data_IF_389174534684
#
_entry.id   IF_389174534684
#
_cell.length_a   1.000
_cell.length_b   1.000
_cell.length_c   1.000
_cell.angle_alpha   90.00
_cell.angle_beta   90.00
_cell.angle_gamma   90.00
#
_symmetry.space_group_name_H-M   'P 1'
#
loop_
_entity.id
_entity.type
_entity.pdbx_description
1 polymer ?
#
# COMPACT_ATOMS: atom_id res chain seq x y z
N UNK A 1 -13.66 4.11 -6.77
CA UNK A 1 -12.66 4.90 -6.14
C UNK A 1 -11.85 4.47 -5.44
N UNK A 2 -10.18 5.13 -5.52
CA UNK A 2 -9.46 4.39 -4.88
C UNK A 2 -9.18 5.82 -3.71
N UNK A 3 -8.92 5.28 -2.66
CA UNK A 3 -8.33 5.73 -1.33
C UNK A 3 -6.92 6.44 -1.59
N UNK A 4 -6.84 7.81 -1.99
CA UNK A 4 -5.24 8.20 -2.01
C UNK A 4 -4.78 7.68 -0.44
N UNK A 5 -2.86 7.71 -0.71
CA UNK A 5 -2.41 7.67 0.00
C UNK A 5 -2.17 6.25 1.06
N UNK A 6 -2.70 5.13 1.00
CA UNK A 6 -3.35 4.44 1.70
C UNK A 6 -3.58 3.28 0.94
N UNK A 7 -3.33 1.74 1.62
CA UNK A 7 -3.02 0.31 0.54
C UNK A 7 -3.78 -0.34 1.45
N UNK A 8 -4.92 -0.55 1.56
CA UNK A 8 -5.91 -2.13 2.22
C UNK A 8 -5.58 -3.22 2.07
N UNK A 9 -5.57 -4.22 2.57
CA UNK A 9 -5.15 -5.60 2.14
C UNK A 9 -6.64 -5.68 1.42
N UNK A 10 -6.44 -6.63 -0.23
CA UNK A 10 -7.56 -6.82 -0.77
C UNK A 10 -8.04 -8.01 -0.54
N UNK A 11 -9.37 -8.04 -0.73
CA UNK A 11 -10.31 -8.55 -1.29
C UNK A 11 -10.15 -9.70 -2.49
N UNK A 12 -9.27 -9.84 -3.82
CA UNK A 12 -9.16 -9.45 -4.68
C UNK A 12 -9.06 -11.32 -5.07
N UNK A 13 -9.01 -12.10 -3.98
CA UNK A 13 -9.03 -13.59 -3.77
C UNK A 13 -10.67 -14.03 -4.09
N UNK A 14 -11.70 -13.26 -3.78
CA UNK A 14 -13.16 -13.08 -3.93
C UNK A 14 -13.45 -14.28 -3.17
N UNK A 15 -12.80 -15.14 -2.76
CA UNK A 15 -13.53 -16.83 -2.12
C UNK A 15 -12.08 -17.19 -1.15
N UNK A 16 -12.85 -17.61 0.00
CA UNK A 16 -11.60 -18.66 0.98
C UNK A 16 -10.86 -19.00 -0.05
N UNK A 17 -11.42 -20.53 -0.91
CA UNK A 17 -10.95 -21.63 -1.77
C UNK A 17 -9.65 -20.55 -2.42
N UNK A 18 -10.22 -19.38 -3.17
CA UNK A 18 -9.02 -18.88 -3.98
C UNK A 18 -7.65 -17.76 -3.19
N UNK A 19 -8.31 -18.01 -1.80
CA UNK A 19 -7.17 -17.46 -0.70
C UNK A 19 -6.06 -18.76 -0.28
N UNK A 20 -6.96 -19.67 0.06
CA UNK A 20 -5.91 -20.70 0.52
C UNK A 20 -5.13 -21.63 -1.22
N UNK A 21 -5.34 -21.32 -2.54
CA UNK A 21 -4.94 -21.59 -3.45
C UNK A 21 -4.03 -20.73 -3.79
N UNK A 22 -3.56 -18.88 -3.27
CA UNK A 22 -2.95 -18.17 -2.87
C UNK A 22 -1.41 -18.94 -1.77
N UNK A 23 -2.27 -19.32 -0.76
CA UNK A 23 -1.07 -19.70 -0.45
C UNK A 23 -0.50 -20.98 -0.60
N UNK A 24 -0.82 -21.86 -1.05
CA UNK A 24 0.16 -22.61 -2.11
C UNK A 24 0.91 -22.68 -3.36
N UNK A 25 0.06 -21.00 -3.67
CA UNK A 25 1.32 -20.49 -4.50
C UNK A 25 2.47 -19.84 -3.92
N UNK A 26 2.31 -18.98 -3.08
CA UNK A 26 3.33 -18.40 -2.07
C UNK A 26 4.16 -19.20 -1.76
N UNK A 27 4.00 -20.64 -1.15
CA UNK A 27 5.10 -21.63 -0.64
C UNK A 27 5.63 -22.02 -2.07
N UNK A 28 4.70 -21.75 -3.16
CA UNK A 28 5.94 -22.40 -4.25
C UNK A 28 6.83 -21.05 -4.65
N UNK A 29 5.99 -20.25 -4.86
CA UNK A 29 7.48 -19.12 -5.06
C UNK A 29 8.50 -18.96 -3.61
N UNK A 30 8.25 -19.16 -2.20
CA UNK A 30 8.73 -19.35 -1.13
C UNK A 30 10.42 -20.23 -1.38
N UNK A 31 9.64 -21.54 -2.24
CA UNK A 31 10.75 -22.64 -2.70
C UNK A 31 11.75 -22.12 -3.89
N UNK A 32 11.16 -21.80 -4.74
CA UNK A 32 11.94 -21.10 -6.03
C UNK A 32 12.50 -19.82 -5.59
N UNK A 33 12.35 -18.85 -5.02
CA UNK A 33 13.07 -17.98 -3.92
C UNK A 33 14.73 -18.58 -3.46
N UNK A 34 14.30 -19.86 -2.55
CA UNK A 34 15.71 -20.21 -2.20
C UNK A 34 16.20 -21.10 -2.99
N UNK A 35 15.67 -21.68 -4.35
CA UNK A 35 16.57 -21.95 -5.37
C UNK A 35 17.36 -21.18 -6.34
N UNK A 36 16.56 -20.22 -6.22
CA UNK A 36 17.43 -18.76 -6.74
C UNK A 36 16.57 -18.63 -8.55
N UNK A 37 15.44 -19.50 -8.74
CA UNK A 37 14.53 -19.70 -9.71
C UNK A 37 14.03 -18.16 -9.99
N UNK A 38 13.29 -17.17 -9.06
CA UNK A 38 12.48 -16.20 -8.93
C UNK A 38 13.66 -15.31 -9.53
N UNK A 39 12.83 -14.28 -10.57
CA UNK A 39 13.60 -13.33 -10.86
C UNK A 39 13.49 -11.95 -10.16
N UNK A 40 14.24 -12.03 -8.50
CA UNK A 40 14.43 -11.49 -7.45
C UNK A 40 15.63 -11.02 -7.02
N UNK A 41 16.53 -10.32 -6.32
CA UNK A 41 17.33 -9.93 -5.69
C UNK A 41 17.26 -10.52 -4.45
N UNK A 42 18.38 -11.11 -3.90
CA UNK A 42 18.46 -11.83 -2.74
C UNK A 42 17.76 -11.30 -1.50
N UNK A 43 18.21 -9.89 -1.06
CA UNK A 43 17.90 -9.62 -0.03
C UNK A 43 16.30 -9.21 -0.04
N UNK A 44 15.93 -9.03 -1.36
CA UNK A 44 14.55 -8.74 -0.92
C UNK A 44 13.81 -10.27 -0.37
N UNK A 45 14.34 -11.38 -1.44
CA UNK A 45 14.25 -12.37 -1.24
C UNK A 45 13.97 -13.01 0.39
N UNK A 46 15.20 -12.84 1.14
CA UNK A 46 15.41 -13.08 2.30
C UNK A 46 14.19 -12.06 3.75
N UNK A 47 13.93 -11.21 3.16
CA UNK A 47 12.91 -10.47 3.84
C UNK A 47 11.58 -10.62 3.47
N UNK A 48 11.26 -11.30 2.26
CA UNK A 48 10.01 -12.03 1.99
C UNK A 48 9.88 -13.34 2.21
N UNK A 49 10.73 -14.00 2.20
CA UNK A 49 10.95 -15.74 2.80
C UNK A 49 9.99 -16.12 4.27
N UNK A 50 9.98 -15.28 5.13
CA UNK A 50 9.56 -15.78 6.73
C UNK A 50 7.98 -15.17 6.01
N UNK A 51 7.53 -14.91 5.56
CA UNK A 51 5.80 -14.33 4.94
C UNK A 51 5.05 -15.27 4.26
N UNK A 52 5.87 -15.53 3.55
CA UNK A 52 5.76 -16.64 2.41
C UNK A 52 5.51 -18.13 3.04
N UNK A 53 6.39 -18.10 3.44
CA UNK A 53 6.84 -19.45 4.36
C UNK A 53 5.93 -20.15 5.29
N UNK A 54 5.09 -19.30 5.73
CA UNK A 54 3.77 -19.87 6.95
C UNK A 54 2.76 -20.32 6.40
N UNK A 55 2.61 -20.61 4.68
CA UNK A 55 1.83 -21.35 4.23
C UNK A 55 0.20 -20.91 4.49
N UNK A 56 0.06 -19.44 4.91
CA UNK A 56 -1.13 -18.99 4.57
C UNK A 56 -1.15 -17.67 4.42
N UNK A 57 0.08 -16.86 3.76
CA UNK A 57 -0.09 -15.57 3.55
C UNK A 57 -1.13 -14.54 2.54
N UNK A 58 -1.97 -15.51 1.80
CA UNK A 58 -3.10 -15.38 1.06
C UNK A 58 -4.22 -15.23 1.80
N UNK A 59 -4.38 -16.27 2.60
CA UNK A 59 -5.21 -16.51 3.87
C UNK A 59 -5.59 -15.13 4.77
N UNK A 60 -4.73 -14.91 5.31
CA UNK A 60 -4.05 -14.29 6.07
C UNK A 60 -4.55 -12.74 5.36
N UNK A 61 -4.05 -12.36 4.17
CA UNK A 61 -4.37 -11.57 3.42
C UNK A 61 -5.69 -11.00 3.29
N UNK A 62 -6.86 -12.07 2.61
CA UNK A 62 -7.91 -11.96 2.53
C UNK A 62 -8.54 -11.74 3.88
N UNK A 63 -8.36 -12.38 4.97
CA UNK A 63 -9.32 -12.11 6.47
C UNK A 63 -9.38 -10.60 6.78
N UNK A 64 -7.39 -10.25 6.81
CA UNK A 64 -7.94 -8.69 6.43
C UNK A 64 -8.18 -7.88 5.74
N UNK A 65 -8.18 -7.98 4.72
CA UNK A 65 -8.77 -7.44 3.59
C UNK A 65 -10.67 -7.28 4.07
N UNK A 66 -11.15 -8.51 4.42
CA UNK A 66 -12.64 -8.58 4.82
C UNK A 66 -12.40 -7.47 6.35
N UNK A 67 -11.69 -7.58 6.90
CA UNK A 67 -11.64 -6.95 8.58
C UNK A 67 -11.43 -5.30 7.99
N UNK A 68 -10.71 -4.80 7.02
CA UNK A 68 -10.16 -3.62 6.61
C UNK A 68 -11.88 -3.17 6.18
N UNK A 69 -12.79 -4.01 5.44
CA UNK A 69 -14.11 -3.59 4.78
C UNK A 69 -15.33 -3.64 5.67
N UNK A 70 -15.04 -4.35 6.40
CA UNK A 70 -16.33 -4.04 7.15
C UNK A 70 -16.11 -3.35 8.32
N UNK A 71 -14.47 -2.56 8.64
CA UNK A 71 -14.42 -1.46 9.42
C UNK A 71 -14.65 -0.14 8.86
N UNK A 72 -14.24 -0.24 7.64
CA UNK A 72 -14.50 1.32 6.67
C UNK A 72 -15.87 1.10 6.22
N UNK A 73 -16.99 0.48 6.31
CA UNK A 73 -18.49 0.26 6.62
C UNK A 73 -19.30 0.88 7.54
N UNK A 74 -18.68 0.26 8.54
CA UNK A 74 -19.23 0.81 9.98
C UNK A 74 -18.89 2.46 10.05
N UNK A 75 -17.69 2.86 9.80
CA UNK A 75 -16.85 4.44 10.25
C UNK A 75 -17.40 4.53 9.29
N UNK A 76 -17.91 4.57 8.05
CA UNK A 76 -18.62 5.59 7.17
C UNK A 76 -19.62 6.08 7.74
N UNK A 77 -20.78 4.89 8.08
CA UNK A 77 -21.55 5.03 8.42
C UNK A 77 -22.22 5.48 9.44
N UNK A 78 -21.00 5.55 10.72
CA UNK A 78 -20.88 6.25 12.11
C UNK A 78 -20.69 7.75 11.97
N UNK A 79 -20.09 8.18 10.87
CA UNK A 79 -19.31 9.37 10.73
C UNK A 79 -20.38 10.04 9.81
N UNK A 80 -20.78 9.82 9.06
CA UNK A 80 -21.77 10.15 8.18
C UNK A 80 -23.09 10.46 9.29
N UNK A 81 -23.27 9.80 9.88
CA UNK A 81 -24.78 9.87 11.10
C UNK A 81 -24.75 11.71 10.94
N UNK A 82 -25.57 12.31 11.91
CA UNK A 82 -25.93 13.40 12.30
C UNK A 82 -27.01 12.95 13.45
N UNK A 83 -27.14 13.84 14.56
CA UNK A 83 -27.62 13.66 15.85
C UNK A 83 -29.40 13.83 15.44
N UNK A 84 -30.08 14.32 14.32
CA UNK A 84 -30.96 14.48 13.75
C UNK A 84 -31.47 13.39 12.85
N UNK A 85 -30.93 11.78 13.07
CA UNK A 85 -30.97 11.42 11.95
C UNK A 85 -31.12 11.57 10.34
N UNK A 86 -30.72 12.36 9.59
CA UNK A 86 -29.87 12.87 8.44
C UNK A 86 -28.39 12.13 8.14
N UNK A 87 -27.85 11.97 7.05
CA UNK A 87 -26.88 11.48 6.39
C UNK A 87 -25.93 12.60 5.97
N UNK A 88 -24.59 13.05 6.73
CA UNK A 88 -23.81 14.31 6.27
C UNK A 88 -23.53 13.38 4.60
N UNK A 89 -23.36 14.33 3.49
CA UNK A 89 -22.71 13.94 2.41
C UNK A 89 -21.91 14.19 2.55
N UNK A 90 -20.88 13.76 1.12
CA UNK A 90 -19.18 13.38 1.35
C UNK A 90 -18.78 14.37 0.66
N UNK A 91 -17.36 14.54 1.13
CA UNK A 91 -16.77 15.62 0.76
C UNK A 91 -15.48 14.54 -0.18
N UNK A 92 -15.32 15.07 -1.12
CA UNK A 92 -14.66 14.64 -1.76
C UNK A 92 -12.97 15.30 -2.52
N UNK A 93 -11.96 15.39 -2.22
CA UNK A 93 -10.57 16.30 -2.65
C UNK A 93 -9.73 15.24 -3.94
N UNK A 94 -9.93 15.60 -4.90
CA UNK A 94 -9.26 14.17 -6.02
C UNK A 94 -7.62 14.73 -6.07
N UNK A 95 -7.07 13.73 -6.32
CA UNK A 95 -6.31 13.62 -6.69
C UNK A 95 -5.82 15.01 -7.87
N UNK A 96 -4.23 15.35 -8.14
CA UNK A 96 -3.97 16.07 -9.42
C UNK A 96 -3.96 15.46 -10.66
N UNK A 97 -3.91 13.85 -10.71
CA UNK A 97 -4.43 13.42 -11.39
C UNK A 97 -5.64 12.45 -11.23
N UNK A 98 -6.77 12.71 -11.44
CA UNK A 98 -7.95 12.22 -10.80
C UNK A 98 -8.21 10.88 -11.15
N UNK A 99 -7.74 10.44 -12.35
CA UNK A 99 -7.97 8.99 -12.14
C UNK A 99 -6.77 7.76 -12.84
N UNK A 100 -6.83 6.89 -12.23
CA UNK A 100 -5.33 5.70 -12.15
C UNK A 100 -5.89 5.21 -13.87
N UNK A 101 -4.50 4.44 -14.25
CA UNK A 101 -5.22 3.76 -15.95
C UNK A 101 -6.37 2.36 -15.95
N UNK A 102 -7.00 2.19 -14.49
CA UNK A 102 -8.11 1.52 -14.68
C UNK A 102 -9.41 2.83 -14.42
N UNK A 103 -9.11 3.58 -14.78
CA UNK A 103 -10.48 4.53 -14.74
C UNK A 103 -11.42 4.69 -13.14
N UNK A 104 -10.28 4.22 -11.83
CA UNK A 104 -10.64 4.68 -10.81
C UNK A 104 -10.54 5.96 -10.49
N UNK A 105 -11.07 6.64 -10.00
CA UNK A 105 -11.56 8.53 -9.17
C UNK A 105 -10.60 7.94 -8.01
N UNK A 106 -9.25 9.07 -7.72
CA UNK A 106 -8.15 8.69 -7.04
C UNK A 106 -8.66 9.95 -6.07
N UNK A 107 -8.99 9.40 -5.04
CA UNK A 107 -9.50 10.71 -3.83
C UNK A 107 -9.00 10.41 -2.35
N UNK A 108 -8.87 11.65 -1.56
CA UNK A 108 -9.45 11.96 -0.29
C UNK A 108 -10.82 11.93 -0.22
N UNK A 109 -11.38 11.38 1.43
CA UNK A 109 -13.26 11.20 1.29
C UNK A 109 -13.16 11.37 2.99
N UNK A 110 -14.40 12.32 3.28
CA UNK A 110 -14.01 12.54 4.14
C UNK A 110 -15.69 12.95 4.48
N UNK A 111 -16.30 12.77 5.75
CA UNK A 111 -17.90 13.71 5.77
C UNK A 111 -17.97 15.00 5.56
N UNK A 112 -18.66 15.40 4.47
CA UNK A 112 -18.77 16.95 4.35
C UNK A 112 -19.44 17.97 5.75
N UNK A 113 -18.93 18.81 6.23
CA UNK A 113 -18.64 19.35 7.80
C UNK A 113 -19.00 21.08 7.10
N UNK A 114 -20.22 21.41 7.91
CA UNK A 114 -21.11 22.93 7.87
C UNK A 114 -19.66 23.48 8.06
N UNK A 115 -19.48 24.81 8.15
CA UNK A 115 -18.97 26.02 8.16
C UNK A 115 -18.58 26.09 9.69
N UNK A 116 -19.85 25.90 10.32
CA UNK A 116 -20.19 26.19 11.79
C UNK A 116 -19.29 24.48 12.53
N UNK A 117 -19.54 23.45 11.62
CA UNK A 117 -18.88 22.31 12.12
C UNK A 117 -17.36 22.46 12.12
N UNK A 118 -17.04 22.93 10.94
CA UNK A 118 -15.52 23.22 10.92
C UNK A 118 -14.96 23.84 11.85
N UNK A 119 -15.57 25.62 12.35
CA UNK A 119 -15.10 26.20 13.31
C UNK A 119 -15.13 25.29 14.68
N UNK A 120 -15.82 24.63 15.36
CA UNK A 120 -16.40 23.75 16.44
C UNK A 120 -15.58 22.59 16.80
N UNK A 121 -15.51 22.09 15.73
CA UNK A 121 -14.41 20.29 15.37
C UNK A 121 -13.18 20.81 15.00
N UNK A 122 -12.28 20.53 16.00
CA UNK A 122 -10.27 21.05 15.22
C UNK A 122 -10.50 19.59 13.90
N UNK A 123 -9.71 20.37 13.11
CA UNK A 123 -8.89 19.81 12.20
C UNK A 123 -8.96 18.02 12.36
N UNK A 124 -8.03 17.92 13.71
CA UNK A 124 -7.48 16.45 13.75
C UNK A 124 -8.60 15.67 14.15
N UNK A 125 -10.15 15.82 14.75
CA UNK A 125 -11.10 15.78 14.75
C UNK A 125 -12.15 15.04 13.52
N UNK A 126 -11.62 15.89 12.62
CA UNK A 126 -12.51 15.48 11.26
C UNK A 126 -11.56 14.82 10.15
N UNK A 127 -10.84 13.67 10.50
CA UNK A 127 -9.84 12.84 10.13
C UNK A 127 -11.07 13.02 8.22
N UNK A 128 -9.72 12.22 7.22
CA UNK A 128 -10.64 11.49 6.04
C UNK A 128 -10.70 9.98 6.41
N UNK A 129 -11.81 9.48 5.91
CA UNK A 129 -11.67 7.96 6.28
C UNK A 129 -10.73 7.13 5.65
N UNK A 130 -9.49 7.98 4.61
CA UNK A 130 -8.11 7.51 4.48
C UNK A 130 -7.55 7.34 5.59
N UNK A 131 -7.15 8.38 6.36
CA UNK A 131 -6.61 8.34 7.54
C UNK A 131 -7.28 7.44 8.85
N UNK A 132 -8.54 7.49 8.52
CA UNK A 132 -9.14 6.48 9.72
C UNK A 132 -8.60 4.79 9.93
N UNK A 133 -8.17 4.57 7.89
CA UNK A 133 -7.86 3.14 7.92
C UNK A 133 -6.46 3.08 8.69
N UNK A 134 -5.58 4.09 8.30
CA UNK A 134 -4.25 3.66 8.63
C UNK A 134 -4.02 4.02 10.45
N UNK A 135 -5.10 5.00 11.08
CA UNK A 135 -5.16 5.03 12.48
C UNK A 135 -5.70 3.82 13.30
N UNK A 136 -6.68 3.16 12.57
CA UNK A 136 -7.21 1.56 13.26
C UNK A 136 -6.53 0.47 12.23
N UNK A 137 -5.28 0.88 11.87
CA UNK A 137 -3.86 -0.45 11.45
C UNK A 137 -4.98 -1.60 10.18
N UNK A 138 -5.56 -0.60 9.91
CA UNK A 138 -6.55 -1.51 8.56
C UNK A 138 -6.16 -1.12 6.98
N UNK A 139 -4.88 -0.60 7.12
CA UNK A 139 -4.12 0.02 5.76
C UNK A 139 -2.43 0.63 6.20
N UNK A 140 -1.59 0.25 5.28
CA UNK A 140 -0.44 0.63 5.09
C UNK A 140 -0.48 2.24 4.62
N UNK A 141 0.31 2.98 4.86
CA UNK A 141 0.91 4.10 3.94
C UNK A 141 1.16 3.73 2.57
N UNK A 142 0.38 4.55 1.53
CA UNK A 142 0.96 4.31 0.11
C UNK A 142 1.09 5.55 -0.68
N UNK A 143 1.83 6.74 -0.37
CA UNK A 143 1.54 8.21 -0.57
C UNK A 143 2.44 7.85 -2.34
N UNK A 144 2.03 8.16 -3.14
CA UNK A 144 2.42 8.02 -4.75
C UNK A 144 2.73 9.71 -5.15
N UNK A 145 3.85 9.82 -5.52
CA UNK A 145 3.79 11.36 -5.96
C UNK A 145 3.44 11.09 -7.66
N UNK A 146 3.32 12.21 -7.96
CA UNK A 146 2.85 13.33 -7.40
C UNK A 146 1.70 13.82 -6.63
N UNK A 147 0.93 13.02 -6.27
CA UNK A 147 0.19 13.50 -5.50
C UNK A 147 0.47 13.16 -3.76
N UNK A 148 1.00 14.13 -3.26
CA UNK A 148 1.34 13.94 -2.00
C UNK A 148 0.59 15.01 -1.38
N UNK A 149 -0.04 14.62 0.43
CA UNK A 149 -0.45 15.15 1.27
C UNK A 149 0.34 16.60 1.37
N UNK A 150 -0.56 17.78 1.42
CA UNK A 150 0.32 18.75 2.38
C UNK A 150 0.77 18.65 3.60
N UNK A 151 2.02 19.35 3.97
CA UNK A 151 2.92 18.88 5.08
C UNK A 151 2.18 18.87 6.56
N UNK A 152 1.35 19.61 7.16
CA UNK A 152 0.89 18.88 7.87
C UNK A 152 -0.22 18.01 7.86
N UNK A 153 -0.94 17.49 7.16
CA UNK A 153 -1.32 16.36 6.30
C UNK A 153 -0.54 14.63 6.60
N UNK A 154 0.74 15.29 5.73
CA UNK A 154 1.32 14.37 5.65
C UNK A 154 2.11 13.94 6.84
N UNK A 155 3.04 14.72 8.00
CA UNK A 155 3.27 14.70 9.06
C UNK A 155 1.86 13.78 9.75
N UNK A 156 0.71 14.77 9.92
CA UNK A 156 -0.55 13.54 10.56
C UNK A 156 -0.25 12.36 10.00
N UNK A 157 0.03 12.04 8.55
CA UNK A 157 -0.30 10.42 8.57
C UNK A 157 0.98 9.33 8.96
N UNK A 158 1.93 10.03 8.40
CA UNK A 158 3.04 9.66 9.35
C UNK A 158 2.96 9.01 10.44
N UNK A 159 2.66 10.10 12.07
CA UNK A 159 2.61 9.52 12.80
C UNK A 159 1.66 8.75 12.93
N UNK A 160 0.40 8.45 12.78
CA UNK A 160 -0.74 7.63 12.94
C UNK A 160 -0.02 6.56 12.15
N UNK A 161 0.78 6.49 11.27
CA UNK A 161 1.10 4.99 10.76
C UNK A 161 1.93 4.12 11.86
N UNK A 162 2.81 5.13 12.11
CA UNK A 162 4.09 4.86 13.02
C UNK A 162 3.57 4.75 14.58
N UNK A 163 2.57 5.00 15.06
CA UNK A 163 1.51 4.71 16.22
C UNK A 163 0.74 2.92 16.08
N UNK A 164 0.03 3.03 14.58
CA UNK A 164 -0.96 1.88 14.16
C UNK A 164 0.19 0.49 14.35
N UNK A 165 1.24 0.84 13.88
CA UNK A 165 2.62 -0.31 13.25
C UNK A 165 3.01 -0.35 14.95
N UNK A 166 3.66 0.46 15.74
CA UNK A 166 4.32 -0.18 16.52
C UNK A 166 3.38 -0.37 17.77
N UNK A 167 1.74 -0.03 17.56
CA UNK A 167 1.19 -0.77 18.95
C UNK A 167 0.28 -1.42 18.15
N UNK A 168 0.95 -2.71 16.90
CA UNK A 168 0.29 -3.54 16.59
C UNK A 168 -0.87 -3.72 16.43
N UNK A 169 -1.65 -2.78 15.69
CA UNK A 169 -3.03 -2.50 15.45
C UNK A 169 -3.56 -3.42 14.23
N UNK A 170 -4.84 -4.07 14.09
CA UNK A 170 -5.30 -4.38 12.77
C UNK A 170 -4.27 -5.27 11.97
N UNK A 171 -3.54 -4.99 10.97
CA UNK A 171 -2.64 -5.30 10.03
C UNK A 171 -1.55 -5.80 10.57
N UNK A 172 -1.18 -5.16 11.27
CA UNK A 172 0.19 -5.32 12.23
C UNK A 172 0.29 -5.48 13.58
N UNK A 173 -0.84 -6.31 13.98
CA UNK A 173 -1.08 -7.43 14.88
C UNK A 173 -0.01 -8.79 14.69
N UNK A 174 -0.21 -9.09 13.37
CA UNK A 174 0.96 -10.06 12.75
C UNK A 174 2.14 -9.82 11.89
N UNK A 175 3.03 -9.44 12.12
CA UNK A 175 4.58 -9.22 11.52
C UNK A 175 4.48 -10.01 10.37
N UNK A 176 3.82 -11.42 10.10
CA UNK A 176 4.19 -11.91 8.63
C UNK A 176 3.00 -11.36 7.73
N UNK A 177 2.56 -10.22 8.18
CA UNK A 177 1.49 -9.60 7.12
C UNK A 177 2.33 -9.02 5.91
N UNK A 178 1.33 -9.08 4.85
CA UNK A 178 2.09 -8.60 3.70
C UNK A 178 1.25 -7.56 3.10
N UNK A 179 2.12 -6.16 3.36
CA UNK A 179 0.89 -4.93 3.40
C UNK A 179 0.53 -5.27 1.46
N UNK A 180 -0.99 -4.24 1.11
CA UNK A 180 -1.06 -5.17 -0.08
C UNK A 180 -0.26 -4.48 -1.36
N UNK A 181 0.83 -3.67 -1.38
CA UNK A 181 1.63 -3.80 -2.61
C UNK A 181 2.25 -4.94 -2.54
N UNK A 182 3.18 -5.26 -1.56
CA UNK A 182 3.64 -6.35 -1.47
C UNK A 182 3.40 -7.85 -1.89
N UNK A 183 1.80 -7.88 -1.57
CA UNK A 183 1.09 -9.04 -1.77
C UNK A 183 0.64 -8.82 -3.27
N UNK A 184 0.35 -8.35 -4.43
CA UNK A 184 0.13 -8.15 -5.28
C UNK A 184 1.45 -7.75 -6.11
N UNK A 185 2.32 -7.76 -5.66
CA UNK A 185 3.54 -8.22 -6.09
C UNK A 185 4.33 -9.07 -6.45
N UNK A 186 3.63 -10.17 -5.45
CA UNK A 186 3.87 -11.91 -5.01
C UNK A 186 3.22 -12.08 -6.61
N UNK A 187 2.04 -11.90 -6.67
CA UNK A 187 1.32 -12.47 -7.55
C UNK A 187 1.88 -12.78 -8.37
N UNK A 188 2.18 -11.20 -9.25
CA UNK A 188 2.65 -11.48 -10.04
C UNK A 188 4.31 -12.08 -10.31
N UNK A 189 4.75 -11.72 -9.76
CA UNK A 189 6.19 -12.54 -9.28
C UNK A 189 5.82 -14.37 -9.21
N UNK A 190 4.62 -14.51 -8.57
CA UNK A 190 4.77 -16.24 -8.61
C UNK A 190 3.96 -16.30 -10.16
N UNK A 191 3.40 -15.58 -10.82
CA UNK A 191 3.23 -15.66 -12.24
C UNK A 191 4.33 -16.09 -13.32
N UNK A 192 5.42 -15.09 -13.56
CA UNK A 192 6.53 -14.78 -14.23
C UNK A 192 7.29 -15.94 -13.84
N UNK A 193 7.59 -16.20 -12.13
CA UNK A 193 8.33 -17.54 -12.14
C UNK A 193 8.21 -18.59 -12.57
N UNK A 194 6.66 -19.41 -12.70
CA UNK A 194 5.87 -20.45 -13.02
C UNK A 194 6.46 -20.39 -14.77
N UNK A 195 6.18 -19.40 -15.56
CA UNK A 195 6.19 -19.27 -16.85
C UNK A 195 8.11 -19.83 -16.94
N UNK A 196 8.86 -19.12 -16.21
CA UNK A 196 10.36 -19.30 -16.10
C UNK A 196 10.59 -20.76 -16.18
N UNK A 197 9.99 -21.35 -14.85
CA UNK A 197 10.51 -22.54 -14.70
C UNK A 197 9.48 -23.63 -15.89
N UNK A 198 8.43 -23.10 -16.27
CA UNK A 198 8.09 -24.31 -17.37
C UNK A 198 8.82 -24.07 -18.71
N UNK A 199 9.74 -22.79 -18.67
CA UNK A 199 10.08 -22.41 -20.24
C UNK A 199 9.09 -21.88 -20.88
N UNK A 200 8.09 -21.38 -20.56
CA UNK A 200 6.88 -20.75 -21.51
C UNK A 200 7.32 -19.17 -21.30
N UNK A 201 7.02 -18.45 -22.69
CA UNK A 201 7.25 -16.97 -22.93
C UNK A 201 6.91 -16.52 -21.79
N UNK A 202 7.56 -15.21 -21.83
CA UNK A 202 7.03 -13.94 -21.42
C UNK A 202 6.94 -13.09 -22.38
N UNK A 203 5.79 -12.39 -22.02
CA UNK A 203 5.53 -10.81 -22.61
C UNK A 203 6.72 -9.82 -22.06
N UNK A 204 6.92 -8.57 -22.80
CA UNK A 204 7.60 -7.46 -22.84
C UNK A 204 7.32 -7.04 -21.11
N UNK A 205 5.83 -6.63 -21.03
CA UNK A 205 4.90 -6.30 -20.24
C UNK A 205 5.02 -7.05 -19.13
N UNK A 206 5.19 -8.24 -19.13
CA UNK A 206 5.69 -9.24 -17.86
C UNK A 206 6.52 -9.07 -16.89
N UNK A 207 7.12 -8.33 -17.40
CA UNK A 207 8.57 -8.30 -16.85
C UNK A 207 8.68 -7.36 -15.66
N UNK A 208 7.64 -6.73 -15.93
CA UNK A 208 8.05 -5.34 -14.55
C UNK A 208 6.85 -5.81 -13.04
N UNK A 209 7.07 -6.91 -12.46
CA UNK A 209 6.28 -7.32 -11.17
C UNK A 209 6.83 -6.03 -10.29
N UNK A 210 7.92 -5.41 -10.36
CA UNK A 210 8.44 -4.30 -9.61
C UNK A 210 7.76 -2.80 -10.46
N UNK A 211 7.51 -2.29 -10.26
CA UNK A 211 7.06 -0.90 -10.88
C UNK A 211 7.70 0.33 -10.23
N UNK A 212 7.65 0.29 -9.11
CA UNK A 212 7.89 1.57 -8.72
C UNK A 212 9.11 1.73 -7.74
N UNK A 213 9.94 2.58 -7.77
CA UNK A 213 11.02 3.64 -7.23
C UNK A 213 10.02 3.64 -5.72
N UNK A 214 11.02 3.97 -4.23
CA UNK A 214 10.83 4.34 -3.34
C UNK A 214 11.99 5.45 -2.11
N UNK A 215 11.16 6.59 -2.32
CA UNK A 215 12.53 7.65 -1.59
C UNK A 215 11.77 7.17 -0.06
N UNK A 216 12.93 7.39 0.60
CA UNK A 216 12.65 7.25 2.06
C UNK A 216 12.77 8.96 2.48
N UNK A 217 11.34 9.51 2.79
CA UNK A 217 10.88 10.53 3.41
C UNK A 217 11.72 11.14 4.32
N UNK A 218 12.24 10.67 5.15
CA UNK A 218 13.77 11.20 5.95
C UNK A 218 14.77 11.83 5.79
N UNK A 219 15.23 10.94 4.85
CA UNK A 219 17.10 11.34 4.25
C UNK A 219 16.69 12.11 2.91
N UNK A 220 15.79 11.62 2.24
CA UNK A 220 15.40 12.10 1.00
C UNK A 220 16.19 10.79 -0.23
N UNK A 221 16.98 10.36 0.10
CA UNK A 221 17.12 8.54 -0.60
C UNK A 221 16.38 8.27 -1.31
N UNK A 222 16.57 7.90 -2.88
CA UNK A 222 15.69 7.14 -3.86
C UNK A 222 16.41 5.80 -3.90
N UNK A 223 15.63 4.87 -3.76
CA UNK A 223 15.93 3.47 -3.77
C UNK A 223 15.08 2.58 -4.98
N UNK A 224 15.67 2.06 -5.59
CA UNK A 224 15.28 0.81 -6.55
C UNK A 224 14.05 0.06 -6.10
N UNK A 225 13.56 -0.11 -7.17
CA UNK A 225 12.17 -1.18 -7.08
C UNK A 225 12.06 -2.52 -5.88
N UNK A 226 13.19 -2.67 -5.73
CA UNK A 226 13.47 -4.19 -4.83
C UNK A 226 13.58 -3.54 -3.19
N UNK A 227 14.33 -2.53 -3.24
CA UNK A 227 15.11 -1.77 -1.89
C UNK A 227 14.25 -1.07 -0.86
N UNK A 228 12.95 -1.44 -1.03
CA UNK A 228 11.64 -0.32 -0.18
C UNK A 228 11.60 -1.29 1.16
N UNK A 229 11.97 -2.17 1.38
CA UNK A 229 11.72 -2.88 2.45
C UNK A 229 12.53 -2.73 3.67
N UNK A 230 14.31 -1.98 3.17
CA UNK A 230 14.59 -1.22 4.36
C UNK A 230 14.51 0.30 5.03
N UNK A 231 12.99 0.40 4.23
CA UNK A 231 12.72 1.65 4.35
C UNK A 231 11.45 1.79 5.22
N UNK A 232 10.85 2.01 6.67
CA UNK A 232 9.64 1.74 7.51
C UNK A 232 8.80 2.05 6.35
N UNK A 233 7.38 1.52 6.90
CA UNK A 233 6.14 1.80 5.70
C UNK A 233 5.51 3.18 5.64
N UNK A 234 5.57 3.75 7.17
CA UNK A 234 5.11 5.21 6.97
C UNK A 234 5.99 6.58 6.29
N UNK A 235 7.34 6.20 6.29
CA UNK A 235 8.41 6.80 5.37
C UNK A 235 8.60 6.48 4.19
N UNK A 236 7.82 5.99 3.27
CA UNK A 236 7.52 5.31 2.36
C UNK A 236 6.93 5.67 0.73
N UNK A 237 7.52 7.10 0.48
CA UNK A 237 7.16 8.01 -1.02
C UNK A 237 7.40 6.93 -2.10
N UNK A 238 6.24 6.51 -2.60
CA UNK A 238 6.58 5.24 -4.05
C UNK A 238 6.33 6.25 -5.31
N UNK A 239 7.08 5.83 -5.92
CA UNK A 239 7.40 6.61 -7.49
C UNK A 239 7.46 5.89 -8.48
N UNK A 240 6.47 6.07 -9.67
CA UNK A 240 6.58 5.92 -10.41
C UNK A 240 7.54 5.97 -11.37
N UNK A 241 8.04 5.39 -12.36
CA UNK A 241 9.27 5.35 -13.44
C UNK A 241 9.06 6.64 -13.91
N UNK A 242 7.84 7.06 -14.88
CA UNK A 242 7.59 7.99 -15.57
C UNK A 242 7.54 9.07 -15.19
N UNK A 243 7.28 9.35 -13.27
CA UNK A 243 7.65 10.43 -12.59
C UNK A 243 8.63 10.80 -12.46
N UNK A 244 9.79 9.73 -12.22
CA UNK A 244 11.10 9.94 -11.13
C UNK A 244 11.79 10.85 -11.75
N UNK A 245 11.88 11.57 -13.38
CA UNK A 245 12.91 12.41 -13.38
C UNK A 245 12.28 13.82 -12.68
N UNK A 246 11.09 13.89 -12.75
CA UNK A 246 10.32 15.08 -11.71
C UNK A 246 10.24 15.15 -10.76
N UNK A 247 10.50 14.27 -9.89
CA UNK A 247 10.42 13.84 -8.26
C UNK A 247 11.44 14.11 -7.87
N UNK A 248 12.97 13.73 -9.01
CA UNK A 248 14.26 13.95 -8.30
C UNK A 248 14.65 15.40 -7.91
N UNK A 249 14.04 15.80 -9.74
CA UNK A 249 14.28 17.38 -9.40
C UNK A 249 13.66 18.46 -8.37
N UNK A 250 12.60 17.48 -8.30
CA UNK A 250 11.29 18.67 -7.28
C UNK A 250 11.28 18.37 -6.42
N UNK A 251 11.87 16.85 -5.80
CA UNK A 251 12.33 16.48 -4.20
C UNK A 251 13.07 16.55 -3.88
N UNK A 252 14.76 16.96 -4.71
CA UNK A 252 15.65 16.90 -4.13
C UNK A 252 16.44 15.77 -4.13
N UNK A 253 15.86 14.68 -4.27
CA UNK A 253 16.15 13.25 -4.13
C UNK A 253 17.58 12.80 -4.01
N UNK A 254 18.25 11.98 -3.81
CA UNK A 254 19.63 11.58 -4.15
C UNK A 254 19.42 9.69 -3.98
N UNK A 255 20.01 9.36 -4.86
CA UNK A 255 19.97 8.05 -5.35
C UNK A 255 20.85 7.27 -4.21
N UNK A 256 20.50 6.13 -3.91
CA UNK A 256 21.09 5.54 -2.94
C UNK A 256 22.26 4.61 -3.81
N UNK A 257 23.60 4.53 -3.13
CA UNK A 257 24.82 3.78 -4.19
C UNK A 257 24.08 2.65 -4.23
N UNK A 258 23.49 1.89 -4.32
CA UNK A 258 22.99 0.43 -4.94
C UNK A 258 22.37 0.70 -6.01
N UNK A 259 21.59 1.67 -6.61
CA UNK A 259 20.90 2.38 -7.80
C UNK A 259 21.88 3.01 -8.23
N UNK A 260 22.50 4.00 -7.79
CA UNK A 260 24.34 4.61 -8.61
C UNK A 260 24.57 3.69 -9.21
N UNK A 261 25.13 2.65 -8.69
CA UNK A 261 26.16 1.43 -9.44
C UNK A 261 25.50 0.97 -10.17
N UNK A 262 24.46 0.85 -11.14
CA UNK A 262 23.94 0.30 -12.06
C UNK A 262 24.34 -1.11 -12.06
N UNK A 263 23.19 -2.03 -11.75
CA UNK A 263 22.83 -3.21 -12.17
C UNK A 263 23.08 -3.75 -13.33
#
# INVERSE_FOLDING_TARGET
MRMLSVDTPEVTARSEQRAAAIDTEFLQLAEWIRKGLAPISAALGEFLLPKLETGHAGTLHFTQGKAASAFAKENIAARLARPNGRQREIFIRVADSPFDGANRLLAYVAPDYTEQERREIPKRLRPTFNLDLVVAGQAATFVIYPSVPGAEDLALLIDAAAAARTGGLGIWSTPETLIAYEYRALEDLYQITRKKVSNEPLDVGERSWRERYCADMRNRVLHGPEDYFGIEPEYRLWIWPQDLRDAVSRLNLTPAPELAAGV
#
